data_IF_160645496351
#
_entry.id   IF_160645496351
#
_cell.length_a   1.000
_cell.length_b   1.000
_cell.length_c   1.000
_cell.angle_alpha   90.00
_cell.angle_beta   90.00
_cell.angle_gamma   90.00
#
_symmetry.space_group_name_H-M   'P 1'
#
loop_
_entity.id
_entity.type
_entity.pdbx_description
1 polymer ?
#
# COMPACT_ATOMS: atom_id res chain seq x y z
N UNK A 1 -10.17 -13.94 9.65
CA UNK A 1 -10.22 -12.69 8.85
C UNK A 1 -10.16 -11.12 9.57
N UNK A 2 -9.47 -10.27 8.87
CA UNK A 2 -9.14 -8.88 9.63
C UNK A 2 -9.75 -7.91 8.00
N UNK A 3 -10.60 -7.16 8.72
CA UNK A 3 -11.13 -5.57 7.93
C UNK A 3 -10.33 -4.42 7.70
N UNK A 4 -9.45 -3.90 6.68
CA UNK A 4 -9.07 -2.63 7.16
C UNK A 4 -9.98 -1.49 6.82
N UNK A 5 -10.94 -0.74 7.35
CA UNK A 5 -11.74 0.50 6.89
C UNK A 5 -10.97 1.91 7.08
N UNK A 6 -11.35 2.61 5.67
CA UNK A 6 -10.76 3.73 6.34
C UNK A 6 -11.74 4.68 7.26
N UNK A 7 -11.09 5.30 8.18
CA UNK A 7 -11.20 5.67 9.35
C UNK A 7 -12.47 6.97 9.34
N UNK A 8 -12.30 7.45 7.66
CA UNK A 8 -12.97 8.66 7.94
C UNK A 8 -14.59 8.26 6.82
N UNK A 9 -14.03 7.52 6.03
CA UNK A 9 -15.78 7.36 5.10
C UNK A 9 -16.16 6.01 5.11
N UNK A 10 -15.62 5.22 5.76
CA UNK A 10 -16.10 3.20 6.24
C UNK A 10 -15.65 2.60 4.97
N UNK A 11 -15.31 2.77 3.85
CA UNK A 11 -14.76 2.53 3.20
C UNK A 11 -14.02 0.98 3.54
N UNK A 12 -14.44 0.07 2.72
CA UNK A 12 -13.32 -1.21 2.82
C UNK A 12 -12.37 -1.12 1.99
N UNK A 13 -11.09 -1.13 2.33
CA UNK A 13 -10.18 -1.12 1.53
C UNK A 13 -9.49 -2.21 1.41
N UNK A 14 -9.44 -3.33 2.46
CA UNK A 14 -8.27 -4.84 1.95
C UNK A 14 -9.26 -5.61 3.52
N UNK A 15 -9.01 -7.03 2.81
CA UNK A 15 -9.17 -8.33 3.78
C UNK A 15 -8.48 -9.07 4.02
N UNK A 16 -7.94 -9.14 5.10
CA UNK A 16 -7.00 -10.33 5.29
C UNK A 16 -7.67 -11.57 5.95
N UNK A 17 -7.31 -13.12 5.42
CA UNK A 17 -7.56 -14.16 5.60
C UNK A 17 -6.78 -15.27 5.96
N UNK A 18 -5.60 -14.14 7.34
CA UNK A 18 -4.28 -15.13 7.80
C UNK A 18 -5.14 -15.81 9.01
N UNK A 19 -4.26 -16.82 9.58
CA UNK A 19 -4.06 -17.35 11.07
C UNK A 19 -4.50 -16.37 11.91
N UNK A 20 -5.01 -16.59 13.62
CA UNK A 20 -4.57 -15.74 14.79
C UNK A 20 -2.99 -15.31 15.21
N UNK A 21 -3.16 -14.76 14.87
CA UNK A 21 -1.52 -13.68 15.90
C UNK A 21 -0.49 -14.01 14.31
N UNK A 22 -0.65 -14.05 13.22
CA UNK A 22 -0.11 -13.91 12.40
C UNK A 22 -0.13 -12.18 11.96
N UNK A 23 0.88 -11.97 11.46
CA UNK A 23 1.46 -10.11 11.11
C UNK A 23 0.81 -9.94 10.48
N UNK A 24 0.14 -8.40 10.25
CA UNK A 24 -0.05 -7.84 9.54
C UNK A 24 0.55 -8.00 8.16
N UNK A 25 -0.09 -8.00 7.06
CA UNK A 25 0.34 -8.46 5.63
C UNK A 25 1.13 -6.85 5.17
N UNK A 26 2.13 -6.40 4.53
CA UNK A 26 2.49 -5.64 3.69
C UNK A 26 2.56 -5.73 2.16
N UNK A 27 1.46 -5.51 0.98
CA UNK A 27 0.99 -6.20 0.19
C UNK A 27 2.20 -5.71 -0.81
N UNK A 28 2.45 -4.26 -0.87
CA UNK A 28 2.95 -3.37 -1.92
C UNK A 28 4.22 -2.62 -1.10
N UNK A 29 5.23 -2.72 -1.91
CA UNK A 29 6.60 -1.82 -1.36
C UNK A 29 6.86 -0.96 -2.39
N UNK A 30 6.52 -0.38 -3.60
CA UNK A 30 6.82 0.23 -4.51
C UNK A 30 8.04 0.75 -4.75
N UNK A 31 9.03 0.67 -5.62
CA UNK A 31 10.01 1.65 -6.55
C UNK A 31 9.99 2.25 -6.70
N UNK A 32 9.37 3.86 -5.96
CA UNK A 32 8.64 5.00 -6.64
C UNK A 32 10.03 5.47 -6.95
N UNK A 33 11.16 5.72 -7.46
CA UNK A 33 12.23 6.38 -7.27
C UNK A 33 12.73 5.91 -9.12
N UNK A 34 12.65 4.43 -9.17
CA UNK A 34 13.28 3.77 -10.40
C UNK A 34 11.65 4.22 -11.42
N UNK A 35 10.54 4.28 -10.85
CA UNK A 35 9.56 3.77 -11.44
C UNK A 35 9.04 5.31 -12.18
N UNK A 36 10.03 6.28 -11.18
CA UNK A 36 9.26 7.49 -12.35
C UNK A 36 10.27 8.03 -13.30
N UNK A 37 11.85 7.90 -12.08
CA UNK A 37 13.19 8.85 -13.11
C UNK A 37 13.53 7.28 -14.34
N UNK A 38 13.70 6.08 -14.22
CA UNK A 38 13.67 5.37 -15.41
C UNK A 38 12.66 5.08 -16.00
N UNK A 39 11.84 4.81 -15.91
CA UNK A 39 10.39 4.05 -16.72
C UNK A 39 9.74 5.53 -17.05
N UNK A 40 9.57 6.25 -16.19
CA UNK A 40 8.43 7.25 -16.68
C UNK A 40 9.44 8.10 -17.48
N UNK A 41 10.79 8.64 -17.23
CA UNK A 41 11.50 9.32 -17.49
C UNK A 41 10.90 10.80 -16.93
N UNK A 42 10.31 10.95 -15.83
CA UNK A 42 10.12 12.22 -15.05
C UNK A 42 10.56 11.89 -13.69
N UNK A 43 10.18 13.34 -12.96
CA UNK A 43 10.89 13.54 -11.67
C UNK A 43 10.02 13.06 -10.51
N UNK A 44 10.11 12.62 -9.62
CA UNK A 44 9.13 12.11 -9.05
C UNK A 44 8.42 13.50 -8.25
N UNK A 45 7.21 13.50 -8.13
CA UNK A 45 6.38 14.74 -7.58
C UNK A 45 6.57 14.98 -5.96
N UNK A 46 6.95 14.28 -5.30
CA UNK A 46 7.04 14.32 -4.35
C UNK A 46 8.75 14.10 -3.55
N UNK A 47 8.81 14.71 -2.46
CA UNK A 47 10.55 14.58 -1.94
C UNK A 47 9.55 13.68 -0.61
N UNK A 48 10.82 12.80 -0.61
CA UNK A 48 10.46 11.77 0.58
C UNK A 48 11.11 12.01 1.93
#
# INVERSE_FOLDING_TARGET
>A
MREFLCPVSGTLLDVDCVPPTFPVEVDFTPDLATFYTEWLGRDLPVTL
#
